data_IF_777591177455
#
_entry.id   IF_777591177455
#
_cell.length_a   1.000
_cell.length_b   1.000
_cell.length_c   1.000
_cell.angle_alpha   90.00
_cell.angle_beta   90.00
_cell.angle_gamma   90.00
#
_symmetry.space_group_name_H-M   'P 1'
#
loop_
_entity.id
_entity.type
_entity.pdbx_description
1 polymer ?
#
# COMPACT_ATOMS: atom_id res chain seq x y z
N UNK A 1 -10.41 8.69 -6.67
CA UNK A 1 -9.89 9.39 -6.19
C UNK A 1 -8.83 10.24 -6.60
N UNK A 2 -8.55 11.23 -5.74
CA UNK A 2 -7.29 12.15 -6.54
C UNK A 2 -5.85 11.94 -6.52
N UNK A 3 -5.20 12.04 -7.94
CA UNK A 3 -4.16 11.51 -7.76
C UNK A 3 -3.14 12.29 -6.74
N UNK A 4 -3.18 13.50 -6.35
CA UNK A 4 -2.67 14.45 -5.70
C UNK A 4 -3.05 13.60 -4.17
N UNK A 5 -4.12 13.13 -3.50
CA UNK A 5 -3.71 12.95 -2.25
C UNK A 5 -3.63 11.38 -1.88
N UNK A 6 -3.48 10.78 -3.08
CA UNK A 6 -3.17 9.58 -3.32
C UNK A 6 -1.03 9.47 -2.87
N UNK A 7 -0.99 10.64 -3.43
CA UNK A 7 0.61 10.64 -4.12
C UNK A 7 0.98 11.30 -2.16
N UNK A 8 0.11 11.74 -1.62
CA UNK A 8 0.35 12.38 -0.03
C UNK A 8 0.36 11.53 1.00
N UNK A 9 -0.40 10.62 0.34
CA UNK A 9 -0.84 9.29 1.38
C UNK A 9 0.58 8.33 1.53
N UNK A 10 1.05 8.03 0.06
CA UNK A 10 1.75 7.20 -0.08
C UNK A 10 3.35 8.38 0.49
N UNK A 11 3.72 8.92 0.33
CA UNK A 11 4.33 9.76 1.14
C UNK A 11 4.58 10.15 2.32
N UNK A 12 3.29 9.92 3.18
CA UNK A 12 3.37 9.89 5.09
C UNK A 12 3.66 8.40 5.15
N UNK A 13 3.14 7.59 4.98
CA UNK A 13 3.04 5.98 4.57
C UNK A 13 5.03 5.86 4.52
N UNK A 14 5.66 6.45 3.09
CA UNK A 14 6.71 6.21 3.00
C UNK A 14 7.83 6.65 4.46
N UNK A 15 7.26 7.95 4.77
CA UNK A 15 8.26 8.51 5.69
C UNK A 15 8.51 7.87 6.91
N UNK A 16 7.96 6.53 7.66
CA UNK A 16 8.01 6.29 8.37
C UNK A 16 9.12 5.14 8.54
N UNK A 17 10.03 4.97 7.23
CA UNK A 17 10.91 4.58 6.58
C UNK A 17 12.20 4.90 7.33
N UNK A 18 11.84 6.20 7.79
CA UNK A 18 13.28 7.21 8.33
C UNK A 18 13.17 7.77 10.00
N UNK A 19 11.65 7.14 10.47
CA UNK A 19 11.76 7.32 11.33
C UNK A 19 11.69 6.40 12.59
N UNK A 20 12.05 6.64 13.70
CA UNK A 20 11.89 5.47 14.94
C UNK A 20 11.09 4.75 14.39
N UNK A 21 11.62 3.43 14.91
CA UNK A 21 10.35 2.58 14.78
C UNK A 21 9.18 2.32 16.01
N UNK A 22 7.78 1.99 15.26
CA UNK A 22 6.46 2.68 16.26
C UNK A 22 5.67 3.92 15.84
N UNK A 23 6.63 5.00 14.54
CA UNK A 23 5.93 6.21 14.86
C UNK A 23 4.75 6.12 13.51
N UNK A 24 3.65 6.03 14.09
CA UNK A 24 2.47 5.85 13.92
C UNK A 24 1.97 6.73 12.79
N UNK A 25 1.59 6.59 11.29
CA UNK A 25 0.65 7.65 10.22
C UNK A 25 -0.33 7.76 10.89
N UNK A 26 -0.76 9.20 11.03
CA UNK A 26 -2.02 9.60 11.12
C UNK A 26 -2.87 10.05 9.28
N UNK A 27 -4.17 9.23 9.36
CA UNK A 27 -5.17 9.02 8.16
C UNK A 27 -6.33 9.09 9.03
N UNK A 28 -6.66 10.33 8.08
CA UNK A 28 -8.17 10.37 8.77
C UNK A 28 -9.60 9.56 7.90
N UNK A 29 -10.23 8.97 8.83
CA UNK A 29 -11.36 7.79 8.27
C UNK A 29 -11.40 8.31 6.84
N UNK A 30 -12.13 9.47 6.48
CA UNK A 30 -12.56 9.69 5.27
C UNK A 30 -11.43 8.91 4.00
N UNK A 31 -10.19 9.63 4.20
CA UNK A 31 -9.04 9.03 3.17
C UNK A 31 -9.22 7.60 3.18
N UNK A 32 -8.62 7.03 4.31
CA UNK A 32 -9.12 5.32 4.31
C UNK A 32 -10.31 4.61 3.79
N UNK A 33 -11.48 5.55 3.82
CA UNK A 33 -12.91 4.87 2.76
C UNK A 33 -12.75 5.51 1.68
N UNK A 34 -12.01 6.17 1.32
CA UNK A 34 -11.85 6.24 -0.58
C UNK A 34 -10.78 5.88 -0.63
N UNK A 35 -9.59 5.12 -0.30
CA UNK A 35 -8.96 4.43 -0.58
C UNK A 35 -9.32 2.64 -0.60
N UNK A 36 -10.32 2.59 0.51
CA UNK A 36 -10.77 1.10 0.10
C UNK A 36 -11.98 1.57 -1.19
N UNK A 37 -12.63 2.11 -1.23
CA UNK A 37 -13.36 2.83 -2.09
C UNK A 37 -13.06 2.54 -3.49
N UNK A 38 -11.83 2.93 -3.75
CA UNK A 38 -10.60 3.00 -5.28
C UNK A 38 -10.11 1.92 -5.35
N UNK A 39 -9.75 1.36 -4.38
CA UNK A 39 -9.00 -0.28 -4.45
C UNK A 39 -10.16 -1.53 -5.34
N UNK A 40 -11.16 -1.17 -4.07
CA UNK A 40 -12.60 -2.13 -4.75
C UNK A 40 -12.73 -1.83 -5.98
N UNK A 41 -13.09 -1.03 -6.55
CA UNK A 41 -13.12 -0.91 -7.97
C UNK A 41 -12.22 -1.46 -9.15
N UNK A 42 -10.69 -0.98 -8.38
CA UNK A 42 -9.63 -1.49 -9.32
C UNK A 42 -9.97 -3.38 -9.40
N UNK A 43 -10.08 -3.54 -8.26
CA UNK A 43 -9.53 -5.23 -8.16
C UNK A 43 -11.58 -5.59 -8.99
N UNK A 44 -12.36 -4.99 -9.06
CA UNK A 44 -13.19 -5.26 -9.30
C UNK A 44 -13.07 -5.38 -11.34
N UNK A 45 -12.34 -4.35 -12.06
CA UNK A 45 -11.78 -4.35 -12.69
C UNK A 45 -11.42 -5.14 -13.61
N UNK A 46 -10.31 -5.65 -12.47
CA UNK A 46 -9.43 -6.60 -12.75
C UNK A 46 -10.21 -8.15 -12.98
N UNK A 47 -9.44 -9.33 -13.92
CA UNK A 47 -10.05 -10.28 -13.22
C UNK A 47 -9.56 -11.47 -12.30
N UNK A 48 -10.35 -12.13 -11.62
CA UNK A 48 -9.66 -13.02 -10.46
C UNK A 48 -8.86 -13.99 -10.96
N UNK A 49 -8.69 -14.20 -12.72
CA UNK A 49 -7.43 -14.48 -12.73
C UNK A 49 -6.28 -13.59 -12.93
N UNK A 50 -5.12 -13.27 -12.42
CA UNK A 50 -4.20 -12.06 -13.06
C UNK A 50 -3.06 -13.10 -13.78
N UNK A 51 -3.30 -12.30 -15.06
CA UNK A 51 -2.16 -13.08 -15.79
C UNK A 51 -1.10 -11.77 -15.80
N UNK A 52 0.18 -12.49 -15.18
CA UNK A 52 1.24 -11.64 -15.31
C UNK A 52 2.32 -12.09 -15.63
N UNK A 53 3.22 -10.65 -16.66
CA UNK A 53 4.60 -11.09 -17.36
C UNK A 53 5.51 -10.99 -15.88
N UNK A 54 6.74 -11.48 -16.35
CA UNK A 54 8.00 -11.34 -16.15
C UNK A 54 8.49 -9.74 -16.10
N UNK A 55 9.36 -8.97 -15.31
CA UNK A 55 9.65 -9.71 -14.14
C UNK A 55 8.77 -8.93 -13.21
N UNK A 56 8.34 -10.29 -11.86
CA UNK A 56 7.45 -9.91 -10.42
C UNK A 56 8.12 -10.12 -9.04
N UNK A 57 7.86 -9.28 -8.16
CA UNK A 57 8.63 -9.74 -6.72
C UNK A 57 7.41 -10.27 -6.32
N UNK A 58 7.40 -11.43 -6.16
CA UNK A 58 5.75 -12.53 -5.38
C UNK A 58 6.32 -12.35 -3.99
N UNK A 59 5.59 -11.34 -2.76
CA UNK A 59 5.39 -11.87 -1.36
C UNK A 59 4.35 -12.43 -0.92
N UNK A 60 4.89 -13.68 0.08
CA UNK A 60 4.01 -14.00 0.69
C UNK A 60 3.61 -13.75 1.85
N UNK A 61 2.70 -14.12 2.84
CA UNK A 61 2.29 -13.94 4.19
C UNK A 61 2.92 -12.82 4.66
N UNK A 62 2.43 -11.22 4.78
CA UNK A 62 3.01 -10.14 5.36
C UNK A 62 2.22 -9.92 7.10
N UNK A 63 2.89 -10.92 8.04
CA UNK A 63 2.77 -11.15 9.07
C UNK A 63 2.52 -9.10 9.31
N UNK A 64 1.89 -8.87 10.73
CA UNK A 64 1.50 -7.30 10.85
C UNK A 64 2.45 -6.71 11.56
N UNK A 65 3.81 -7.14 11.58
CA UNK A 65 4.81 -6.02 11.78
C UNK A 65 5.41 -5.66 10.58
N UNK A 66 4.92 -4.58 10.59
CA UNK A 66 4.63 -3.80 8.83
C UNK A 66 6.23 -3.44 8.81
N UNK A 67 7.42 -3.92 9.61
CA UNK A 67 9.24 -4.05 9.41
C UNK A 67 9.20 -4.89 8.03
N UNK A 68 8.67 -6.05 7.84
CA UNK A 68 8.82 -7.41 7.08
C UNK A 68 8.59 -6.94 5.64
N UNK A 69 7.49 -6.38 5.23
CA UNK A 69 6.90 -6.09 4.16
C UNK A 69 7.47 -4.85 3.57
N UNK A 70 8.10 -4.21 4.16
CA UNK A 70 9.28 -3.42 3.47
C UNK A 70 10.51 -3.69 2.84
N UNK A 71 11.44 -5.03 3.41
CA UNK A 71 12.17 -5.25 3.10
C UNK A 71 12.34 -5.86 2.13
N UNK A 72 11.07 -6.92 1.78
CA UNK A 72 10.52 -7.64 0.71
C UNK A 72 10.92 -7.19 -0.86
N UNK A 73 9.54 -6.00 -0.83
CA UNK A 73 9.75 -5.14 -2.04
C UNK A 73 10.49 -4.39 -3.22
N UNK A 74 11.58 -4.24 -1.83
CA UNK A 74 12.65 -3.11 -2.45
C UNK A 74 14.18 -3.36 -2.40
N UNK A 75 14.32 -4.74 -2.38
CA UNK A 75 15.46 -5.36 -2.36
C UNK A 75 15.22 -6.67 -3.68
#
# INVERSE_FOLDING_TARGET
MDLVVVDDIIRRLTEVRSARPGKQVQLSENEIKQLCGASRDIFLQQPNLLELSAPIKICGIVFYFYYYCYLFFFN
#
